data_IF_766147799534
#
_entry.id   IF_766147799534
#
_cell.length_a   1.000
_cell.length_b   1.000
_cell.length_c   1.000
_cell.angle_alpha   90.00
_cell.angle_beta   90.00
_cell.angle_gamma   90.00
#
_symmetry.space_group_name_H-M   'P 1'
#
loop_
_entity.id
_entity.type
_entity.pdbx_description
1 polymer ?
#
# COMPACT_ATOMS: atom_id res chain seq x y z
N UNK A 1 0.46 6.07 -38.81
CA UNK A 1 -0.64 6.20 -37.75
C UNK A 1 -0.12 5.24 -36.75
N UNK A 2 0.78 5.20 -36.05
CA UNK A 2 1.40 4.04 -34.66
C UNK A 2 1.85 5.22 -33.62
N UNK A 3 1.00 6.15 -33.14
CA UNK A 3 1.35 7.24 -32.00
C UNK A 3 -0.02 6.87 -30.92
N UNK A 4 -0.13 5.45 -30.37
CA UNK A 4 -0.27 5.31 -29.15
C UNK A 4 0.14 5.98 -28.36
N UNK A 5 -0.63 7.44 -27.70
CA UNK A 5 0.29 8.29 -26.74
C UNK A 5 0.60 8.07 -25.98
N UNK A 6 1.97 7.90 -25.37
CA UNK A 6 3.07 7.83 -24.61
C UNK A 6 2.94 7.83 -23.18
N UNK A 7 1.74 9.07 -22.73
CA UNK A 7 0.53 9.49 -21.95
C UNK A 7 0.07 8.39 -21.34
N UNK A 8 -0.72 7.69 -22.35
CA UNK A 8 -1.72 6.76 -22.11
C UNK A 8 -1.04 5.26 -21.38
N UNK A 9 -0.24 5.00 -22.03
CA UNK A 9 0.84 4.20 -21.48
C UNK A 9 1.33 4.01 -20.39
N UNK A 10 1.73 5.86 -19.67
CA UNK A 10 2.39 6.55 -18.53
C UNK A 10 1.52 5.67 -17.37
N UNK A 11 -0.01 6.45 -17.82
CA UNK A 11 -0.98 6.00 -16.78
C UNK A 11 -1.86 4.92 -16.67
N UNK A 12 -1.35 4.18 -17.39
CA UNK A 12 -1.99 2.85 -17.36
C UNK A 12 -0.56 2.06 -16.74
N UNK A 13 0.50 2.19 -16.89
CA UNK A 13 1.78 1.78 -15.99
C UNK A 13 1.51 1.99 -14.48
N UNK A 14 0.94 3.35 -14.10
CA UNK A 14 1.35 3.55 -12.71
C UNK A 14 -0.39 2.89 -12.11
N UNK A 15 -1.02 3.11 -12.99
CA UNK A 15 -2.44 2.62 -12.29
C UNK A 15 -2.15 0.94 -12.08
N UNK A 16 -1.41 0.33 -12.56
CA UNK A 16 -0.68 -1.49 -12.52
C UNK A 16 -0.32 -1.20 -11.37
N UNK A 17 0.79 -0.30 -11.05
CA UNK A 17 1.58 -0.24 -9.49
C UNK A 17 0.90 -0.12 -8.80
N UNK A 18 0.02 1.13 -8.81
CA UNK A 18 -0.68 1.18 -7.44
C UNK A 18 -1.98 -0.04 -7.35
N UNK A 19 -2.32 -0.71 -8.19
CA UNK A 19 -3.50 -1.68 -7.86
C UNK A 19 -2.62 -2.78 -7.25
N UNK A 20 -1.09 -3.10 -7.80
CA UNK A 20 -0.84 -4.27 -7.01
C UNK A 20 -0.28 -3.86 -5.80
N UNK A 21 0.77 -3.00 -6.02
CA UNK A 21 0.82 -2.39 -4.03
C UNK A 21 -0.36 -2.84 -3.04
N UNK A 22 -1.62 -2.17 -3.98
CA UNK A 22 -2.42 -1.77 -2.79
C UNK A 22 -2.89 -3.04 -2.65
N UNK A 23 -3.34 -4.09 -3.01
CA UNK A 23 -3.46 -5.69 -3.08
C UNK A 23 -2.48 -6.48 -2.40
N UNK A 24 -1.56 -6.41 -2.62
CA UNK A 24 0.04 -6.75 -1.55
C UNK A 24 -0.29 -6.62 -0.28
N UNK A 25 -1.08 -5.17 0.22
CA UNK A 25 -1.01 -4.87 1.30
C UNK A 25 -2.47 -5.45 1.79
N UNK A 26 -3.50 -5.93 1.46
CA UNK A 26 -4.34 -6.40 1.91
C UNK A 26 -3.62 -8.35 2.34
N UNK A 27 -3.16 -9.20 1.31
CA UNK A 27 -3.05 -10.27 0.91
C UNK A 27 -1.59 -10.41 2.04
N UNK A 28 -0.51 -9.06 2.56
CA UNK A 28 0.78 -9.35 3.64
C UNK A 28 -0.16 -9.51 4.82
N UNK A 29 -1.75 -8.76 4.73
CA UNK A 29 -2.04 -8.82 6.16
C UNK A 29 -2.63 -10.37 6.53
N UNK A 30 -3.11 -10.62 5.12
CA UNK A 30 -3.99 -12.07 5.29
C UNK A 30 -2.63 -12.85 5.50
N UNK A 31 -1.81 -12.96 5.27
CA UNK A 31 -0.51 -14.19 5.64
C UNK A 31 -0.39 -13.36 6.86
N UNK A 32 0.04 -12.41 7.51
CA UNK A 32 0.00 -12.19 8.80
C UNK A 32 -0.56 -13.11 9.91
N UNK A 33 -1.66 -12.25 9.69
CA UNK A 33 -2.62 -13.11 11.00
C UNK A 33 -2.26 -14.81 10.67
N UNK A 34 -2.27 -15.62 9.64
CA UNK A 34 -1.98 -17.11 9.45
C UNK A 34 -0.71 -17.11 10.29
N UNK A 35 0.52 -16.33 10.18
CA UNK A 35 1.65 -16.52 11.22
C UNK A 35 1.62 -15.85 12.39
N UNK A 36 0.75 -14.96 12.88
CA UNK A 36 0.32 -15.01 14.18
C UNK A 36 0.94 -15.69 15.80
N UNK A 37 0.77 -16.75 15.38
CA UNK A 37 1.66 -17.59 16.54
C UNK A 37 2.60 -17.41 16.88
N UNK A 38 3.38 -17.23 15.80
CA UNK A 38 5.10 -16.42 16.41
C UNK A 38 4.69 -14.62 16.06
N UNK A 39 5.31 -14.30 17.36
CA UNK A 39 5.92 -12.79 16.83
C UNK A 39 6.16 -11.85 16.37
N UNK A 40 7.37 -12.82 16.38
CA UNK A 40 8.72 -12.25 15.51
C UNK A 40 8.23 -12.53 13.62
N UNK A 41 7.28 -13.61 13.20
CA UNK A 41 6.95 -13.80 11.92
C UNK A 41 5.59 -13.45 11.82
N UNK A 42 4.79 -12.80 12.35
CA UNK A 42 3.64 -11.74 12.52
C UNK A 42 4.33 -10.16 12.33
N UNK A 43 5.23 -9.46 12.89
CA UNK A 43 5.53 -8.65 12.91
C UNK A 43 6.44 -8.38 11.44
N UNK A 44 7.58 -9.36 10.67
CA UNK A 44 7.83 -9.73 9.34
C UNK A 44 6.86 -9.17 8.41
N UNK A 45 5.87 -10.07 8.32
CA UNK A 45 4.40 -10.18 7.64
C UNK A 45 3.91 -8.80 7.78
N UNK A 46 3.54 -8.17 8.70
CA UNK A 46 3.31 -6.74 9.09
C UNK A 46 4.48 -5.80 8.43
N UNK A 47 5.34 -5.84 8.30
CA UNK A 47 6.52 -5.07 7.48
C UNK A 47 6.47 -5.35 6.53
N UNK A 48 6.36 -6.11 5.66
CA UNK A 48 5.76 -6.49 4.26
C UNK A 48 4.80 -5.72 3.80
N UNK A 49 3.71 -5.80 4.54
CA UNK A 49 2.26 -4.44 4.32
C UNK A 49 2.38 -3.21 4.76
N UNK A 50 3.21 -2.92 5.50
CA UNK A 50 3.50 -1.58 5.89
C UNK A 50 4.42 -0.99 4.45
N UNK A 51 5.19 -1.39 4.09
CA UNK A 51 6.24 -1.71 2.61
C UNK A 51 5.47 -1.46 1.47
N UNK A 52 4.80 -1.91 1.29
CA UNK A 52 3.51 -1.85 0.08
C UNK A 52 2.51 -0.87 0.11
N UNK A 53 2.16 -0.67 1.47
CA UNK A 53 1.03 0.50 1.90
C UNK A 53 2.27 2.16 1.63
N UNK A 54 3.99 1.73 1.87
CA UNK A 54 4.02 3.62 1.42
C UNK A 54 4.42 3.35 0.08
N UNK A 55 4.66 1.98 -0.65
CA UNK A 55 4.71 2.18 -2.04
C UNK A 55 3.75 2.33 -2.90
N UNK A 56 2.30 2.52 -2.56
CA UNK A 56 1.57 2.60 -2.76
C UNK A 56 1.25 4.44 -3.00
N UNK A 57 1.67 5.35 -1.82
CA UNK A 57 1.63 6.07 -1.66
C UNK A 57 2.30 6.95 -2.46
N UNK A 58 3.81 6.37 -2.59
CA UNK A 58 4.77 6.68 -3.29
C UNK A 58 3.76 6.92 -4.61
N UNK A 59 3.33 6.37 -5.28
CA UNK A 59 2.46 6.25 -6.95
C UNK A 59 1.40 7.11 -6.64
N UNK A 60 0.73 7.59 -5.49
CA UNK A 60 0.02 8.81 -5.68
C UNK A 60 0.85 9.82 -5.87
N UNK A 61 1.78 10.32 -5.53
CA UNK A 61 2.46 11.38 -5.36
C UNK A 61 3.01 11.81 -6.70
N UNK A 62 3.11 10.29 -7.55
CA UNK A 62 3.47 10.66 -8.55
C UNK A 62 2.44 11.07 -9.68
N UNK A 63 1.25 10.07 -9.37
CA UNK A 63 -0.25 10.47 -10.43
C UNK A 63 -0.59 12.07 -9.32
N UNK A 64 -0.47 12.63 -8.44
CA UNK A 64 -1.27 13.89 -8.48
C UNK A 64 0.43 15.06 -9.51
N UNK A 65 1.73 14.55 -8.90
CA UNK A 65 2.71 15.51 -9.74
C UNK A 65 2.00 15.79 -11.15
N UNK A 66 1.99 14.42 -11.87
CA UNK A 66 1.17 14.35 -12.99
C UNK A 66 -0.45 14.51 -13.68
N UNK A 67 -0.74 14.84 -12.84
CA UNK A 67 -1.73 15.99 -12.42
C UNK A 67 -2.94 14.53 -13.09
N UNK A 68 -3.00 13.45 -12.95
CA UNK A 68 -3.83 12.20 -12.81
C UNK A 68 -4.77 11.83 -11.91
N UNK A 69 -4.55 12.69 -10.86
CA UNK A 69 -5.61 12.84 -9.65
C UNK A 69 -5.76 14.53 -9.14
N UNK A 70 -6.68 14.46 -8.80
CA UNK A 70 -6.79 15.94 -8.23
C UNK A 70 -6.20 15.95 -6.58
N UNK A 71 -6.03 17.34 -6.07
CA UNK A 71 -5.37 17.07 -4.81
C UNK A 71 -6.08 17.00 -3.50
N UNK A 72 -7.59 16.68 -3.73
CA UNK A 72 -8.65 16.12 -3.29
C UNK A 72 -9.04 14.67 -2.98
N UNK A 73 -8.70 13.86 -4.18
CA UNK A 73 -8.76 13.18 -4.50
C UNK A 73 -7.44 12.10 -3.37
N UNK A 74 -6.81 12.91 -3.08
CA UNK A 74 -4.91 12.31 -3.28
C UNK A 74 -5.20 12.52 -2.03
N UNK A 75 -5.55 13.29 -1.16
CA UNK A 75 -5.06 14.00 0.89
C UNK A 75 -6.25 12.91 1.07
N UNK A 76 -7.22 12.50 0.48
CA UNK A 76 -8.66 10.97 0.76
C UNK A 76 -7.44 10.03 1.10
N UNK A 77 -6.89 9.44 -0.21
CA UNK A 77 -6.61 8.18 -0.71
C UNK A 77 -5.36 7.98 0.60
N UNK A 78 -4.48 9.10 0.32
CA UNK A 78 -2.86 8.98 1.43
C UNK A 78 -3.20 8.85 2.87
N UNK A 79 -4.35 9.92 3.15
CA UNK A 79 -5.01 9.40 4.64
C UNK A 79 -5.03 8.38 4.84
N UNK A 80 -6.12 8.01 4.03
CA UNK A 80 -6.40 6.62 3.93
C UNK A 80 -5.09 5.71 4.36
N UNK A 81 -4.18 5.46 3.71
CA UNK A 81 -2.76 4.49 3.61
C UNK A 81 -2.27 4.88 5.19
N UNK A 82 -2.06 6.29 5.26
CA UNK A 82 -1.15 6.54 6.85
C UNK A 82 -2.05 6.11 7.66
N UNK A 83 -3.39 5.57 8.22
CA UNK A 83 -4.18 4.97 8.78
C UNK A 83 -3.81 4.02 8.70
N UNK A 84 -3.38 2.81 8.07
CA UNK A 84 -3.41 1.68 7.57
C UNK A 84 -1.62 1.69 8.06
N UNK A 85 -0.96 2.10 7.84
CA UNK A 85 0.43 2.22 8.49
C UNK A 85 0.44 2.04 9.34
N UNK A 86 -0.33 3.38 10.46
CA UNK A 86 -0.75 3.38 11.53
C UNK A 86 -0.92 2.43 12.35
N UNK A 87 -1.97 1.63 11.70
CA UNK A 87 -2.88 0.52 12.25
C UNK A 87 -1.49 -0.74 12.29
N UNK A 88 -0.77 -0.94 11.47
CA UNK A 88 0.32 -2.06 11.18
C UNK A 88 1.28 -1.68 12.49
N UNK A 89 1.92 -0.32 12.31
CA UNK A 89 2.74 -0.52 13.51
C UNK A 89 2.09 -0.62 14.75
N UNK A 90 0.76 -0.32 15.40
CA UNK A 90 0.50 -0.27 16.37
C UNK A 90 0.07 -1.69 16.72
N UNK A 91 -0.33 -3.06 15.58
CA UNK A 91 0.36 -4.41 15.31
C UNK A 91 1.34 -4.68 16.04
N UNK A 92 2.61 -3.78 14.94
CA UNK A 92 4.11 -4.61 15.19
C UNK A 92 4.60 -4.18 16.45
N UNK A 93 4.33 -3.42 17.31
CA UNK A 93 4.67 -2.84 18.24
C UNK A 93 4.04 -3.76 19.95
N UNK A 94 2.81 -4.58 19.35
CA UNK A 94 1.79 -5.45 20.53
C UNK A 94 1.69 -6.49 19.67
N UNK A 95 2.82 -7.29 19.41
CA UNK A 95 2.01 -8.52 18.49
C UNK A 95 1.67 -9.70 19.45
N UNK A 96 2.00 -9.87 21.00
CA UNK A 96 1.28 -10.58 21.19
C UNK A 96 0.15 -10.83 21.85
N UNK A 97 -0.55 -9.40 21.26
CA UNK A 97 -1.78 -9.17 21.94
C UNK A 97 -2.48 -10.13 20.71
N UNK A 98 -2.41 -10.38 19.56
CA UNK A 98 -2.47 -10.92 18.31
C UNK A 98 -2.35 -12.62 17.96
N UNK A 99 -1.42 -13.38 18.83
CA UNK A 99 -1.36 -14.64 19.11
C UNK A 99 -2.11 -15.52 20.01
N UNK A 100 -3.24 -16.13 19.51
CA UNK A 100 -3.73 -17.66 19.82
C UNK A 100 -3.21 -18.68 20.52
#
# INVERSE_FOLDING_TARGET
MLLGDERGIKITAQADQIRRSSRSVCSNIGEAFRKRKYPKAFVSKLSDSEGEAAETQVWLDFSLKCQYINEQVYKELDKQYDNIIGKLVNMSLKPEKWKY
#
